data_IF_370158084585
#
_entry.id   IF_370158084585
#
_cell.length_a   1.000
_cell.length_b   1.000
_cell.length_c   1.000
_cell.angle_alpha   90.00
_cell.angle_beta   90.00
_cell.angle_gamma   90.00
#
_symmetry.space_group_name_H-M   'P 1'
#
loop_
_entity.id
_entity.type
_entity.pdbx_description
1 polymer ?
#
# COMPACT_ATOMS: atom_id res chain seq x y z
N UNK A 1 14.49 1.14 -8.95
CA UNK A 1 14.35 -0.12 -9.93
C UNK A 1 13.82 0.62 -11.19
N UNK A 2 14.14 -0.15 -12.25
CA UNK A 2 13.92 -0.18 -13.23
C UNK A 2 12.62 -0.14 -13.91
N UNK A 3 11.44 0.52 -14.11
CA UNK A 3 10.08 0.05 -13.89
C UNK A 3 9.28 -0.15 -15.38
N UNK A 4 10.25 0.04 -16.61
CA UNK A 4 10.33 -0.24 -17.69
C UNK A 4 10.57 -2.04 -18.27
N UNK A 5 9.54 -2.52 -18.92
CA UNK A 5 10.11 -4.10 -19.20
C UNK A 5 9.86 -5.16 -18.09
N UNK A 6 8.72 -4.51 -17.07
CA UNK A 6 8.75 -5.15 -15.72
C UNK A 6 7.15 -6.57 -16.32
N UNK A 7 6.74 -7.17 -15.48
CA UNK A 7 5.55 -8.09 -15.69
C UNK A 7 5.13 -7.64 -14.14
N UNK A 8 4.49 -7.22 -14.06
CA UNK A 8 4.08 -6.87 -12.68
C UNK A 8 2.13 -7.16 -12.22
N UNK A 9 2.06 -7.20 -10.97
CA UNK A 9 1.01 -7.36 -10.55
C UNK A 9 0.73 -6.55 -9.62
N UNK A 10 -0.15 -5.68 -9.65
CA UNK A 10 -0.67 -4.40 -8.51
C UNK A 10 -2.50 -5.16 -7.68
N UNK A 11 -1.86 -5.75 -6.36
CA UNK A 11 -3.38 -5.93 -5.60
C UNK A 11 -3.96 -4.78 -5.47
N UNK A 12 -5.15 -4.72 -5.40
CA UNK A 12 -5.50 -3.25 -5.04
C UNK A 12 -5.46 -1.64 -6.46
N UNK A 13 -4.93 -2.32 -7.40
CA UNK A 13 -4.84 -2.02 -8.38
C UNK A 13 -6.33 -1.17 -9.22
N UNK A 14 -7.30 -1.06 -8.92
CA UNK A 14 -8.72 -1.20 -9.67
C UNK A 14 -9.16 0.02 -9.87
N UNK A 15 -8.11 0.96 -8.36
CA UNK A 15 -8.75 2.25 -8.48
C UNK A 15 -7.64 3.20 -7.69
N UNK A 16 -7.61 4.70 -7.88
CA UNK A 16 -6.99 5.74 -6.87
C UNK A 16 -5.41 5.62 -7.22
N UNK A 17 -4.78 5.48 -6.23
CA UNK A 17 -3.04 4.97 -6.45
C UNK A 17 -2.99 3.84 -7.04
N UNK A 18 -3.50 3.12 -6.78
CA UNK A 18 -2.93 2.17 -7.43
C UNK A 18 -3.13 1.48 -8.90
N UNK A 19 -4.29 2.13 -9.63
CA UNK A 19 -4.74 2.33 -11.21
C UNK A 19 -3.77 3.75 -10.96
N UNK A 20 -3.48 4.62 -11.01
CA UNK A 20 -2.62 5.62 -11.48
C UNK A 20 -1.25 4.90 -11.36
N UNK A 21 -0.53 3.79 -10.72
CA UNK A 21 0.64 3.57 -10.71
C UNK A 21 1.20 2.26 -11.58
N UNK A 22 -0.38 1.65 -11.74
CA UNK A 22 -0.35 0.49 -12.88
C UNK A 22 -0.50 1.27 -14.20
N UNK A 23 -1.43 2.42 -14.37
CA UNK A 23 -1.22 2.93 -15.36
C UNK A 23 0.19 3.66 -16.37
N UNK A 24 0.85 3.78 -14.98
CA UNK A 24 2.46 4.41 -15.20
C UNK A 24 3.21 3.82 -15.85
N UNK A 25 3.63 2.60 -15.15
CA UNK A 25 3.91 1.39 -15.42
C UNK A 25 3.27 0.89 -16.90
N UNK A 26 2.24 0.51 -17.01
CA UNK A 26 2.10 0.07 -19.00
C UNK A 26 2.65 0.99 -19.59
N UNK A 27 2.02 2.25 -19.64
CA UNK A 27 3.12 3.60 -19.99
C UNK A 27 4.30 3.69 -20.12
N UNK A 28 4.99 3.00 -19.29
CA UNK A 28 6.88 2.98 -19.64
C UNK A 28 7.24 1.12 -19.82
N UNK A 29 6.30 0.49 -20.72
CA UNK A 29 6.52 -0.77 -21.26
C UNK A 29 6.43 -1.91 -20.97
N UNK A 30 5.66 -1.96 -19.39
CA UNK A 30 5.66 -3.36 -18.42
C UNK A 30 4.13 -3.42 -18.66
N UNK A 31 4.17 -5.32 -18.62
CA UNK A 31 2.65 -6.02 -18.79
C UNK A 31 2.65 -5.57 -17.40
N UNK A 32 0.84 -5.54 -17.44
CA UNK A 32 0.56 -5.01 -15.92
C UNK A 32 -0.76 -5.70 -15.50
N UNK A 33 -0.94 -6.41 -14.39
CA UNK A 33 -2.34 -7.31 -14.23
C UNK A 33 -2.46 -6.76 -12.61
N UNK A 34 -4.00 -5.93 -12.44
CA UNK A 34 -4.56 -5.31 -11.59
C UNK A 34 -5.42 -6.13 -10.81
N UNK A 35 -5.16 -6.34 -9.83
CA UNK A 35 -6.19 -7.33 -8.94
C UNK A 35 -6.80 -6.82 -7.92
N UNK A 36 -8.35 -7.03 -8.20
CA UNK A 36 -9.36 -5.88 -7.01
C UNK A 36 -10.21 -7.50 -6.82
N UNK A 37 -11.31 -7.27 -6.48
CA UNK A 37 -12.87 -7.87 -5.94
C UNK A 37 -13.74 -7.82 -6.84
N UNK A 38 -13.47 -6.37 -7.76
CA UNK A 38 -14.31 -6.29 -9.05
C UNK A 38 -13.95 -5.69 -9.92
N UNK A 39 -12.73 -6.90 -10.75
CA UNK A 39 -11.91 -6.40 -11.86
C UNK A 39 -12.57 -5.57 -12.84
N UNK A 40 -13.88 -5.91 -13.41
CA UNK A 40 -14.50 -5.23 -14.38
C UNK A 40 -14.69 -4.31 -14.43
N UNK A 41 -13.90 -3.26 -13.68
CA UNK A 41 -13.90 -1.74 -13.52
C UNK A 41 -13.02 -0.70 -14.48
N UNK A 42 -11.87 -1.84 -15.43
CA UNK A 42 -11.02 -1.45 -15.74
C UNK A 42 -10.71 -2.32 -16.70
N UNK A 43 -10.76 -1.46 -17.82
CA UNK A 43 -11.04 -1.81 -19.57
C UNK A 43 -9.66 -1.53 -20.43
N UNK A 44 -8.46 -0.52 -19.92
CA UNK A 44 -7.50 -0.79 -20.22
C UNK A 44 -6.33 -1.44 -19.54
N UNK A 45 -6.48 -2.32 -18.95
CA UNK A 45 -5.54 -3.76 -18.36
C UNK A 45 -6.03 -4.70 -17.87
N UNK A 46 -5.25 -5.62 -18.04
CA UNK A 46 -5.44 -7.10 -17.88
C UNK A 46 -5.18 -7.08 -16.04
N UNK A 47 -6.96 -7.65 -16.03
CA UNK A 47 -7.50 -7.92 -14.71
C UNK A 47 -7.50 -9.35 -13.62
N UNK A 48 -7.19 -9.75 -12.75
CA UNK A 48 -7.51 -10.59 -12.28
C UNK A 48 -8.29 -10.47 -10.88
N UNK A 49 -9.52 -11.33 -10.39
CA UNK A 49 -10.23 -11.06 -9.51
C UNK A 49 -9.59 -11.97 -7.96
N UNK A 50 -9.48 -10.90 -7.06
CA UNK A 50 -8.79 -11.24 -5.75
C UNK A 50 -9.23 -10.51 -4.65
N UNK A 51 -9.63 -11.25 -3.58
CA UNK A 51 -9.96 -10.73 -2.31
C UNK A 51 -9.12 -10.83 -1.27
N UNK A 52 -8.40 -10.04 -1.04
CA UNK A 52 -7.35 -10.68 -0.08
C UNK A 52 -7.45 -11.30 1.34
N UNK A 53 -9.30 -10.83 1.84
CA UNK A 53 -9.61 -11.28 2.92
C UNK A 53 -9.53 -12.50 3.43
N UNK A 54 -9.85 -13.66 1.92
CA UNK A 54 -10.17 -14.85 1.31
C UNK A 54 -8.76 -15.27 1.33
N UNK A 55 -8.27 -16.33 1.51
CA UNK A 55 -7.39 -16.91 1.67
C UNK A 55 -7.51 -18.13 0.17
N UNK A 56 -8.81 -18.32 0.04
CA UNK A 56 -8.69 -19.35 -1.77
C UNK A 56 -8.43 -18.62 -2.44
N UNK A 57 -9.39 -17.23 -2.52
CA UNK A 57 -9.02 -16.10 -3.22
C UNK A 57 -7.62 -15.72 -3.92
N UNK A 58 -6.96 -15.63 -3.18
CA UNK A 58 -6.09 -15.34 -3.09
C UNK A 58 -4.63 -16.12 -4.12
N UNK A 59 -5.21 -17.50 -3.67
CA UNK A 59 -4.55 -18.82 -4.14
C UNK A 59 -4.85 -19.56 -5.31
N UNK A 60 -6.28 -19.02 -5.52
CA UNK A 60 -6.73 -19.08 -7.20
C UNK A 60 -5.97 -17.77 -8.12
N UNK A 61 -6.22 -16.44 -7.56
CA UNK A 61 -5.38 -15.33 -8.04
C UNK A 61 -4.09 -15.83 -8.52
N UNK A 62 -3.26 -16.34 -7.67
CA UNK A 62 -1.95 -16.51 -7.86
C UNK A 62 -1.27 -17.73 -8.55
N UNK A 63 -2.52 -18.78 -9.23
CA UNK A 63 -2.74 -19.57 -9.61
C UNK A 63 -2.78 -18.99 -11.40
N UNK A 64 -3.93 -18.33 -11.20
CA UNK A 64 -4.23 -17.67 -12.64
C UNK A 64 -3.08 -16.62 -13.06
N UNK A 65 -2.42 -15.65 -12.55
CA UNK A 65 -1.35 -14.65 -12.75
C UNK A 65 -0.47 -15.53 -13.07
N UNK A 66 0.03 -16.61 -12.30
CA UNK A 66 0.89 -17.35 -12.96
C UNK A 66 1.51 -18.31 -13.96
N UNK A 67 0.36 -18.55 -14.60
CA UNK A 67 -0.05 -19.68 -15.65
C UNK A 67 0.11 -18.74 -16.84
N UNK A 68 -0.23 -17.19 -16.80
CA UNK A 68 -0.93 -16.39 -17.88
C UNK A 68 1.23 -15.99 -18.34
N UNK A 69 1.83 -14.81 -16.43
CA UNK A 69 2.65 -14.63 -16.74
C UNK A 69 3.85 -14.84 -15.66
N UNK A 70 4.40 -16.50 -16.30
CA UNK A 70 5.49 -16.66 -15.55
C UNK A 70 6.87 -16.12 -15.31
N UNK A 71 6.93 -14.95 -16.02
CA UNK A 71 8.23 -14.27 -16.16
C UNK A 71 7.60 -13.10 -14.61
N UNK A 72 6.43 -13.15 -14.04
CA UNK A 72 6.17 -12.06 -13.02
C UNK A 72 7.09 -11.55 -12.03
N UNK A 73 7.67 -10.71 -11.99
CA UNK A 73 9.06 -10.20 -11.07
C UNK A 73 8.65 -9.27 -10.25
N UNK A 74 7.64 -8.31 -10.27
CA UNK A 74 6.68 -7.39 -9.55
C UNK A 74 5.29 -7.43 -8.85
N UNK A 75 5.60 -7.39 -7.59
CA UNK A 75 3.98 -7.49 -6.89
C UNK A 75 3.92 -6.48 -6.01
N UNK A 76 3.14 -6.05 -6.37
CA UNK A 76 2.79 -4.60 -5.14
C UNK A 76 1.58 -4.76 -4.43
N UNK A 77 1.26 -4.71 -3.07
CA UNK A 77 0.43 -4.74 -2.59
C UNK A 77 -0.23 -3.38 -2.01
N UNK A 78 -1.38 -3.21 -2.64
CA UNK A 78 -2.04 -1.60 -2.66
C UNK A 78 -2.96 -1.93 -1.96
N UNK A 79 -3.82 -3.31 -1.72
CA UNK A 79 -5.31 -3.37 -0.96
C UNK A 79 -5.43 -2.74 0.41
N UNK A 80 -6.36 -2.06 0.60
CA UNK A 80 -6.58 -1.32 1.90
C UNK A 80 -8.42 -0.56 1.93
N UNK A 81 -8.47 -0.55 3.60
CA UNK A 81 -9.89 0.24 3.70
C UNK A 81 -9.17 1.20 4.84
N UNK A 82 -10.05 2.14 5.03
CA UNK A 82 -9.56 3.21 6.21
C UNK A 82 -11.10 3.37 6.76
N UNK A 83 -11.20 3.42 7.39
CA UNK A 83 -12.34 3.87 8.42
C UNK A 83 -12.29 5.15 9.07
N UNK A 84 -13.19 6.01 9.79
CA UNK A 84 -13.00 6.74 11.22
C UNK A 84 -13.55 6.00 12.39
N UNK A 85 -13.00 6.36 13.35
CA UNK A 85 -13.51 5.02 14.62
C UNK A 85 -13.50 6.48 15.57
N UNK A 86 -14.92 6.16 16.69
CA UNK A 86 -14.84 6.32 18.21
C UNK A 86 -14.51 5.38 18.83
N UNK A 87 -14.13 4.97 19.39
CA UNK A 87 -13.52 4.26 20.45
C UNK A 87 -14.52 4.06 21.63
N UNK A 88 -15.29 5.00 21.79
CA UNK A 88 -15.84 4.99 22.93
C UNK A 88 -17.19 4.31 22.38
N UNK A 89 -17.76 4.07 21.08
CA UNK A 89 -18.44 3.42 20.86
C UNK A 89 -18.23 2.12 20.75
N UNK A 90 -19.11 0.80 21.19
CA UNK A 90 -18.57 -0.27 20.96
C UNK A 90 -18.73 -0.73 20.05
N UNK A 91 -19.19 -0.27 19.04
CA UNK A 91 -19.55 -0.56 17.64
C UNK A 91 -18.58 -0.75 16.69
N UNK A 92 -17.40 0.24 16.71
CA UNK A 92 -16.41 0.64 16.23
C UNK A 92 -15.06 -0.77 16.04
N UNK A 93 -15.51 -1.87 16.62
CA UNK A 93 -14.56 -2.78 16.56
C UNK A 93 -14.28 -3.44 15.20
N UNK A 94 -15.92 -3.81 14.49
CA UNK A 94 -15.52 -4.24 13.21
C UNK A 94 -14.88 -3.47 12.06
N UNK A 95 -14.44 -1.72 12.54
CA UNK A 95 -13.81 -1.31 11.70
C UNK A 95 -12.40 -1.60 11.78
N UNK A 96 -12.14 -1.80 13.28
CA UNK A 96 -10.69 -1.82 13.46
C UNK A 96 -10.33 -3.23 12.69
N UNK A 97 -11.48 -4.29 13.00
CA UNK A 97 -11.03 -5.35 12.41
C UNK A 97 -10.82 -5.80 10.70
N UNK A 98 -11.78 -5.13 9.97
CA UNK A 98 -12.10 -4.74 8.57
C UNK A 98 -10.48 -4.42 8.42
N UNK A 99 -9.88 -3.44 9.45
CA UNK A 99 -8.70 -2.63 8.79
C UNK A 99 -7.45 -3.50 9.15
N UNK A 100 -7.63 -4.67 10.01
CA UNK A 100 -6.53 -5.28 9.91
C UNK A 100 -6.73 -6.50 9.33
N UNK A 101 -7.91 -6.80 8.78
CA UNK A 101 -8.14 -7.90 8.07
C UNK A 101 -7.76 -7.60 6.96
N UNK A 102 -8.21 -6.74 5.94
CA UNK A 102 -7.18 -6.34 4.56
C UNK A 102 -6.13 -5.95 4.89
N UNK A 103 -6.12 -4.49 5.46
CA UNK A 103 -4.95 -3.95 5.23
C UNK A 103 -3.27 -4.92 5.85
N UNK A 104 -3.52 -5.43 6.80
CA UNK A 104 -2.81 -6.21 7.44
C UNK A 104 -2.17 -7.65 6.84
N UNK A 105 -3.58 -8.62 6.94
CA UNK A 105 -3.25 -9.77 6.97
C UNK A 105 -3.40 -10.38 5.39
N UNK A 106 -4.29 -9.22 4.49
CA UNK A 106 -4.66 -9.37 3.70
C UNK A 106 -2.90 -9.14 2.71
N UNK A 107 -2.19 -7.97 2.87
CA UNK A 107 -0.99 -8.08 2.21
C UNK A 107 -0.42 -8.81 2.95
N UNK A 108 0.09 -9.48 3.56
CA UNK A 108 0.44 -10.97 4.47
C UNK A 108 0.24 -12.06 3.45
N UNK A 109 -0.84 -12.21 3.13
CA UNK A 109 -1.34 -13.60 2.49
C UNK A 109 -0.80 -13.61 1.02
N UNK A 110 -0.55 -12.03 0.20
CA UNK A 110 -0.62 -11.73 -0.68
C UNK A 110 0.91 -12.56 -1.03
N UNK A 111 1.46 -11.78 -0.15
CA UNK A 111 3.46 -11.78 0.07
C UNK A 111 3.63 -13.25 0.11
N UNK A 112 3.09 -13.94 0.89
CA UNK A 112 3.33 -15.20 1.48
C UNK A 112 3.21 -16.25 0.09
N UNK A 113 2.16 -15.83 -0.93
CA UNK A 113 1.15 -16.76 -2.15
C UNK A 113 2.51 -16.03 -3.33
N UNK A 114 3.45 -15.52 -3.45
CA UNK A 114 3.63 -14.78 -4.45
C UNK A 114 5.55 -15.17 -3.89
N UNK A 115 5.99 -14.99 -3.10
CA UNK A 115 7.11 -15.51 -2.89
C UNK A 115 7.87 -16.07 -3.38
N UNK A 116 7.64 -17.40 -3.01
CA UNK A 116 7.94 -18.68 -3.59
C UNK A 116 8.10 -18.52 -4.97
N UNK A 117 7.57 -17.75 -5.46
CA UNK A 117 8.03 -17.48 -6.98
C UNK A 117 8.86 -16.53 -7.42
N UNK A 118 8.73 -15.65 -6.78
CA UNK A 118 10.03 -14.57 -7.15
C UNK A 118 11.20 -15.11 -6.69
N UNK A 119 11.42 -15.98 -5.22
CA UNK A 119 12.40 -16.53 -4.80
C UNK A 119 13.30 -17.36 -5.68
N UNK A 120 12.70 -18.23 -6.72
CA UNK A 120 12.67 -19.16 -7.44
C UNK A 120 13.51 -18.41 -8.60
N UNK A 121 13.09 -17.61 -9.09
CA UNK A 121 13.42 -16.49 -10.08
C UNK A 121 14.59 -15.66 -9.51
N UNK A 122 15.21 -15.65 -8.25
CA UNK A 122 16.33 -15.46 -8.27
C UNK A 122 16.21 -13.90 -8.49
N UNK A 123 15.42 -13.24 -8.38
CA UNK A 123 14.82 -11.63 -9.22
C UNK A 123 13.67 -11.29 -9.19
N UNK A 124 13.59 -10.22 -8.65
CA UNK A 124 11.92 -10.14 -8.20
C UNK A 124 12.06 -8.61 -7.18
N UNK A 125 11.10 -7.90 -7.32
CA UNK A 125 10.14 -6.69 -6.53
C UNK A 125 9.15 -7.21 -5.30
N UNK A 126 9.14 -7.11 -4.60
CA UNK A 126 7.84 -6.59 -3.63
C UNK A 126 7.99 -5.37 -3.31
N UNK A 127 6.81 -4.72 -3.46
CA UNK A 127 6.36 -2.95 -2.99
C UNK A 127 4.99 -3.05 -2.24
N UNK A 128 5.69 -3.16 -0.56
CA UNK A 128 4.38 -2.78 0.55
C UNK A 128 3.68 -1.19 0.42
N UNK A 129 2.45 -1.30 0.92
CA UNK A 129 2.32 0.47 0.80
C UNK A 129 1.88 0.28 2.02
N UNK A 130 2.56 1.13 2.74
CA UNK A 130 2.09 1.59 4.27
C UNK A 130 1.51 3.01 4.16
N UNK A 131 1.94 3.82 4.93
CA UNK A 131 1.04 5.51 5.19
C UNK A 131 2.44 6.10 6.22
N UNK A 132 1.89 7.70 6.13
CA UNK A 132 2.54 8.24 7.21
C UNK A 132 2.14 8.03 8.42
N UNK A 133 0.63 7.57 8.31
CA UNK A 133 0.10 7.22 9.35
C UNK A 133 0.60 6.14 10.09
N UNK A 134 1.17 5.45 9.91
CA UNK A 134 2.18 4.07 10.11
C UNK A 134 3.27 4.53 11.64
N UNK A 135 3.83 5.66 11.06
CA UNK A 135 4.75 6.65 12.15
C UNK A 135 4.06 7.66 12.94
N UNK A 136 3.31 8.63 12.45
CA UNK A 136 2.09 9.37 13.40
C UNK A 136 0.90 8.88 12.76
N UNK A 137 0.16 8.57 14.32
CA UNK A 137 -1.22 7.92 14.27
C UNK A 137 -2.08 9.31 14.48
N UNK A 138 -2.86 9.15 13.40
CA UNK A 138 -4.12 10.02 13.28
C UNK A 138 -5.77 9.55 14.30
N UNK A 139 -5.50 9.84 15.42
CA UNK A 139 -7.04 9.58 16.34
C UNK A 139 -7.70 9.15 16.17
N UNK A 140 -8.61 9.74 15.05
CA UNK A 140 -9.49 9.30 14.02
C UNK A 140 -9.46 7.90 13.47
N UNK A 141 -8.46 7.15 13.19
CA UNK A 141 -8.26 6.39 12.14
C UNK A 141 -7.39 5.41 13.46
N UNK A 142 -7.69 4.89 14.48
CA UNK A 142 -6.84 3.81 15.15
C UNK A 142 -6.52 2.62 14.93
N UNK A 143 -7.41 1.94 13.72
CA UNK A 143 -7.07 1.05 13.77
C UNK A 143 -6.53 0.77 12.47
N UNK A 144 -6.72 1.52 11.21
CA UNK A 144 -6.01 2.09 10.13
C UNK A 144 -4.14 2.75 10.86
N UNK A 145 -4.24 2.79 11.53
CA UNK A 145 -2.90 3.30 12.03
C UNK A 145 -2.20 2.23 12.46
N UNK A 146 -2.77 1.11 13.30
CA UNK A 146 -2.60 -0.05 13.80
C UNK A 146 -2.15 -1.19 12.67
N UNK A 147 -2.68 -1.43 11.73
CA UNK A 147 -2.94 -1.99 10.32
C UNK A 147 -1.56 -1.50 9.69
N UNK A 148 -1.29 -0.21 9.41
CA UNK A 148 -0.10 0.38 8.38
C UNK A 148 1.41 0.21 9.59
N UNK A 149 0.83 0.43 10.93
CA UNK A 149 2.30 0.19 11.67
C UNK A 149 2.45 -1.29 11.28
N UNK A 150 1.81 -2.14 11.57
CA UNK A 150 2.42 -3.47 11.22
C UNK A 150 2.69 -4.10 10.29
N UNK A 151 2.22 -3.16 8.57
CA UNK A 151 2.46 -3.70 7.82
C UNK A 151 4.05 -3.33 7.69
N UNK A 152 4.54 -1.93 8.03
CA UNK A 152 5.65 -1.46 8.26
C UNK A 152 6.94 -2.33 9.00
N UNK A 153 6.20 -3.61 10.14
CA UNK A 153 7.24 -3.60 10.45
C UNK A 153 7.43 -5.11 9.95
N UNK A 154 6.12 -5.73 9.70
CA UNK A 154 6.55 -6.68 8.47
C UNK A 154 7.17 -6.80 7.32
N UNK A 155 6.94 -5.68 6.74
CA UNK A 155 8.18 -5.32 5.54
C UNK A 155 9.42 -4.83 6.11
N UNK A 156 9.91 -4.79 7.01
CA UNK A 156 11.01 -4.70 7.33
C UNK A 156 11.76 -6.01 8.10
N UNK A 157 11.24 -6.97 8.69
CA UNK A 157 11.14 -8.14 9.07
C UNK A 157 11.54 -9.37 7.22
N UNK A 158 10.33 -9.11 6.85
CA UNK A 158 10.46 -9.56 5.16
C UNK A 158 11.76 -9.32 4.41
N UNK A 159 11.99 -8.14 4.55
CA UNK A 159 13.66 -7.72 3.67
C UNK A 159 14.62 -7.97 4.20
N UNK A 160 14.83 -8.30 5.39
CA UNK A 160 15.71 -8.91 6.23
C UNK A 160 15.78 -10.52 5.91
N UNK A 161 14.61 -11.05 5.97
CA UNK A 161 14.27 -12.37 5.63
C UNK A 161 14.82 -13.35 4.23
N UNK A 162 14.25 -12.46 3.54
CA UNK A 162 14.63 -12.10 1.46
C UNK A 162 16.31 -11.53 1.48
N UNK A 163 16.84 -11.05 2.18
CA UNK A 163 18.19 -10.98 1.89
C UNK A 163 19.15 -11.86 1.50
N UNK A 164 19.57 -11.21 0.18
CA UNK A 164 20.42 -12.32 -0.24
C UNK A 164 19.47 -13.50 -1.28
N UNK A 165 17.88 -13.17 -1.82
CA UNK A 165 17.81 -14.09 -2.19
C UNK A 165 17.45 -13.82 -3.61
N UNK A 166 17.85 -12.76 -3.91
CA UNK A 166 17.77 -11.81 -5.50
C UNK A 166 16.12 -10.96 -5.57
N UNK A 167 15.63 -10.88 -3.87
CA UNK A 167 14.16 -10.49 -4.14
C UNK A 167 14.54 -8.75 -3.32
N UNK A 168 14.08 -8.17 -4.02
CA UNK A 168 14.40 -6.79 -3.34
C UNK A 168 13.08 -6.70 -2.41
N UNK A 169 12.60 -5.83 -1.47
CA UNK A 169 11.52 -5.44 -0.59
C UNK A 169 11.57 -3.75 -0.30
N UNK A 170 10.66 -3.10 -1.05
CA UNK A 170 10.57 -1.78 -1.37
C UNK A 170 8.98 -1.58 -0.34
N UNK A 171 9.50 -0.15 0.14
CA UNK A 171 8.02 0.45 1.35
C UNK A 171 7.90 1.67 0.27
N UNK A 172 6.70 1.74 0.24
CA UNK A 172 5.87 3.19 -0.54
C UNK A 172 4.78 3.42 0.95
N UNK A 173 5.43 4.92 0.85
CA UNK A 173 4.71 5.64 1.98
C UNK A 173 4.02 6.83 2.21
N UNK A 174 2.65 6.58 1.49
CA UNK A 174 1.92 7.57 0.99
C UNK A 174 1.51 8.79 2.12
N UNK A 175 1.38 9.90 1.97
CA UNK A 175 1.12 10.53 2.87
C UNK A 175 -0.53 10.99 2.25
N UNK A 176 -1.40 11.64 2.94
CA UNK A 176 -2.26 11.59 2.32
C UNK A 176 -3.10 12.20 0.55
N UNK A 177 -3.59 11.50 0.03
CA UNK A 177 -3.79 11.50 -1.32
C UNK A 177 -5.15 12.05 -1.75
N UNK A 178 -5.64 13.08 -2.64
CA UNK A 178 -6.87 13.26 -3.04
C UNK A 178 -6.62 11.99 -4.49
N UNK A 179 -7.41 11.06 -3.74
CA UNK A 179 -8.12 9.90 -4.88
C UNK A 179 -9.56 10.06 -4.44
N UNK A 180 -10.45 9.44 -5.50
CA UNK A 180 -11.76 9.98 -5.61
C UNK A 180 -12.51 9.62 -4.17
N UNK A 181 -13.76 10.66 -3.59
CA UNK A 181 -14.07 10.69 -2.52
C UNK A 181 -13.27 11.20 -1.58
N UNK A 182 -12.04 11.37 -1.35
CA UNK A 182 -11.08 12.12 -0.34
C UNK A 182 -10.84 13.48 -0.46
N UNK A 183 -10.92 13.59 -1.60
CA UNK A 183 -11.07 15.33 -1.77
C UNK A 183 -11.49 15.98 -1.12
N UNK A 184 -12.82 15.69 -0.44
CA UNK A 184 -14.15 16.44 -0.04
C UNK A 184 -13.62 16.32 1.96
N UNK A 185 -12.68 15.58 1.84
CA UNK A 185 -12.62 14.87 3.66
C UNK A 185 -10.89 15.72 4.04
N UNK A 186 -10.18 15.67 2.95
CA UNK A 186 -9.21 16.72 3.51
C UNK A 186 -8.19 17.56 2.54
N UNK A 187 -8.86 18.40 2.19
CA UNK A 187 -8.55 19.72 1.21
C UNK A 187 -6.77 19.71 1.14
N UNK A 188 -6.12 19.73 2.06
CA UNK A 188 -4.98 19.19 2.33
C UNK A 188 -3.91 17.86 1.51
N UNK A 189 -4.70 17.25 0.64
CA UNK A 189 -4.80 15.95 0.45
C UNK A 189 -3.84 16.35 -0.71
N UNK A 190 -2.92 15.49 -1.54
CA UNK A 190 -1.54 15.92 -2.70
C UNK A 190 -2.68 15.64 -3.69
N UNK A 191 -2.26 16.68 -5.04
CA UNK A 191 -3.06 15.82 -5.72
C UNK A 191 -2.61 13.94 -6.56
N UNK A 192 -3.22 13.58 -6.73
CA UNK A 192 -2.98 12.31 -7.69
C UNK A 192 -1.98 12.46 -8.16
N UNK A 193 -1.91 13.23 -9.37
CA UNK A 193 -0.76 12.86 -10.38
C UNK A 193 0.48 13.14 -10.41
N UNK A 194 0.72 14.74 -9.48
CA UNK A 194 1.81 14.90 -8.94
C UNK A 194 2.51 13.92 -7.93
N UNK A 195 1.55 13.66 -6.82
CA UNK A 195 1.76 12.12 -5.88
C UNK A 195 2.53 10.90 -7.03
N UNK A 196 1.57 10.52 -7.89
CA UNK A 196 2.43 9.39 -8.79
C UNK A 196 3.77 9.56 -9.71
N UNK A 197 3.74 10.84 -10.23
CA UNK A 197 4.72 11.22 -10.94
C UNK A 197 6.02 11.09 -9.76
N UNK A 198 6.22 11.63 -8.72
CA UNK A 198 7.20 11.54 -7.51
C UNK A 198 7.73 10.40 -7.06
N UNK A 199 6.18 9.30 -7.12
CA UNK A 199 6.50 7.79 -6.65
C UNK A 199 7.65 7.23 -8.13
N UNK A 200 7.06 7.75 -8.78
CA UNK A 200 7.42 7.31 -10.36
C UNK A 200 9.48 7.18 -10.70
N UNK A 201 10.04 8.55 -10.00
CA UNK A 201 11.04 9.40 -10.29
C UNK A 201 11.57 8.54 -8.83
N UNK A 202 11.06 8.55 -7.49
CA UNK A 202 11.64 7.92 -6.93
C UNK A 202 11.79 5.92 -6.61
N UNK A 203 11.02 5.65 -6.90
CA UNK A 203 11.36 4.21 -7.71
C UNK A 203 12.46 4.00 -8.37
N UNK A 204 12.45 5.07 -9.60
CA UNK A 204 13.31 4.77 -10.73
C UNK A 204 14.68 5.13 -10.13
N UNK A 205 14.80 5.54 -9.24
CA UNK A 205 16.63 6.50 -8.58
C UNK A 205 17.38 5.32 -8.16
N UNK A 206 18.83 5.15 -8.44
CA UNK A 206 19.89 4.28 -8.27
C UNK A 206 20.39 4.52 -7.11
N UNK A 207 20.76 3.90 -6.35
CA UNK A 207 19.82 2.23 -5.85
C UNK A 207 18.71 2.68 -5.61
N UNK A 208 17.56 1.61 -6.15
CA UNK A 208 15.98 2.09 -5.44
C UNK A 208 15.98 1.81 -4.07
N UNK A 209 15.74 3.35 -3.12
CA UNK A 209 15.45 3.50 -2.19
C UNK A 209 14.70 2.41 -1.46
N UNK A 210 14.70 1.92 0.03
CA UNK A 210 14.36 0.97 0.45
C UNK A 210 12.94 1.38 0.86
N UNK A 211 12.58 2.38 1.36
CA UNK A 211 11.61 3.62 1.72
C UNK A 211 11.31 4.48 0.70
N UNK A 212 10.35 4.68 -0.47
CA UNK A 212 9.55 5.52 -0.80
C UNK A 212 8.76 6.69 -0.38
N UNK A 213 9.82 7.36 0.10
CA UNK A 213 9.38 8.78 1.14
C UNK A 213 8.46 10.16 -0.44
N UNK A 214 7.49 9.69 -0.34
CA UNK A 214 7.05 11.27 -0.84
C UNK A 214 7.24 12.55 0.11
N UNK A 215 7.36 13.81 -1.32
CA UNK A 215 7.80 14.53 0.19
C UNK A 215 6.69 14.92 1.19
N UNK A 216 5.64 14.96 1.09
CA UNK A 216 4.56 15.50 2.24
C UNK A 216 4.51 14.47 3.06
N UNK A 217 5.39 13.26 3.14
CA UNK A 217 5.01 12.16 4.62
C UNK A 217 6.46 12.60 5.15
N UNK A 218 7.38 13.05 4.92
CA UNK A 218 8.88 13.48 5.60
C UNK A 218 8.47 13.60 7.01
N UNK A 219 7.25 14.45 7.54
CA UNK A 219 7.23 15.13 8.57
C UNK A 219 7.08 13.68 9.40
N UNK A 220 5.81 12.91 9.04
CA UNK A 220 5.36 11.98 9.54
C UNK A 220 6.60 11.06 10.28
N UNK A 221 6.99 10.85 8.74
CA UNK A 221 7.56 9.49 8.86
C UNK A 221 9.32 9.62 10.21
N UNK A 222 9.66 11.02 10.24
CA UNK A 222 10.72 11.42 11.01
C UNK A 222 10.22 12.29 12.22
N UNK A 223 9.08 12.32 12.55
CA UNK A 223 8.77 13.21 13.94
C UNK A 223 9.10 12.59 15.35
N UNK A 224 9.36 11.43 15.41
CA UNK A 224 10.36 10.70 16.99
C UNK A 224 11.41 11.51 16.82
N UNK A 225 12.26 11.43 15.44
CA UNK A 225 13.75 11.80 15.60
C UNK A 225 14.09 13.27 15.67
N UNK A 226 13.25 14.22 15.00
CA UNK A 226 12.62 15.28 14.89
C UNK A 226 12.61 16.14 16.14
N UNK A 227 11.89 14.94 16.68
CA UNK A 227 11.86 15.96 18.71
C UNK A 227 10.08 16.51 18.43
N UNK A 228 9.19 16.18 17.14
CA UNK A 228 8.16 16.99 17.05
C UNK A 228 6.84 15.89 17.48
N UNK A 229 6.91 14.69 17.57
CA UNK A 229 6.33 13.78 17.65
C UNK A 229 4.36 14.41 18.51
N UNK A 230 5.32 14.48 19.52
CA UNK A 230 4.67 15.08 20.69
C UNK A 230 3.32 16.16 20.19
N UNK A 231 4.42 16.89 19.95
CA UNK A 231 3.24 18.22 19.30
C UNK A 231 2.35 17.91 17.89
N UNK A 232 2.49 17.11 17.21
CA UNK A 232 2.29 16.46 16.09
C UNK A 232 0.91 15.60 16.44
N UNK A 233 0.89 14.45 17.30
CA UNK A 233 -0.18 13.92 18.05
C UNK A 233 -1.15 15.17 18.60
N UNK A 234 -0.18 15.56 19.33
CA UNK A 234 -1.52 16.79 19.96
C UNK A 234 -2.15 17.69 19.09
N UNK A 235 -1.99 18.33 17.99
CA UNK A 235 -2.42 18.90 17.38
C UNK A 235 -3.00 18.08 16.58
N UNK A 236 -2.91 16.78 16.09
CA UNK A 236 -3.80 15.58 15.38
C UNK A 236 -5.52 15.44 15.97
N UNK A 237 -5.28 15.37 17.54
CA UNK A 237 -6.23 15.33 18.49
C UNK A 237 -7.03 16.46 18.67
N UNK A 238 -6.90 17.52 17.74
CA UNK A 238 -8.06 18.48 17.46
C UNK A 238 -8.96 17.87 16.72
N UNK A 239 -8.94 17.14 15.68
CA UNK A 239 -9.41 16.03 14.89
C UNK A 239 -11.08 15.76 15.69
N UNK A 240 -10.81 15.10 16.94
CA UNK A 240 -11.50 14.46 17.74
C UNK A 240 -12.68 15.25 17.99
N UNK A 241 -12.74 16.66 17.96
CA UNK A 241 -14.04 16.74 17.83
C UNK A 241 -14.71 17.24 16.88
N UNK A 242 -14.56 16.11 16.20
CA UNK A 242 -15.73 16.04 14.83
C UNK A 242 -16.55 14.79 15.63
N UNK A 243 -16.01 13.72 16.00
CA UNK A 243 -16.90 13.18 16.64
C UNK A 243 -17.99 13.32 17.31
N UNK A 244 -19.04 12.17 16.94
CA UNK A 244 -20.39 12.85 17.57
C UNK A 244 -20.16 12.86 18.85
N UNK A 245 -21.22 14.31 20.03
CA UNK A 245 -21.11 14.12 21.27
C UNK A 245 -19.32 14.38 22.08
N UNK A 246 -18.84 15.20 21.40
CA UNK A 246 -17.65 15.94 21.25
C UNK A 246 -17.66 17.30 21.23
#
# INVERSE_FOLDING_TARGET
MDITHRTALIVGGTSGIGLGLARRFAAAGSTVVVGGRTPGRVDDLETVEIDVTDPASVLRARDEVLAAHPDLDLVVTMSGVMHIEDLRDPTHFAQSESSIAVNLLGTIRVIDAFTPHLVRRAAGTVITVTSGIAFLPFPLMPGYAASKAGVHAYTEALRAQLAGAGVEVVELIPPAVATAGQEKVNPAALPLEGFLDEVVGLLSAEPTPKEVLVRGVMQHRWAERDGTYAELVERRSQSLATLPGR
#
